data_IF_831554404487
#
_entry.id   IF_831554404487
#
_cell.length_a   1.000
_cell.length_b   1.000
_cell.length_c   1.000
_cell.angle_alpha   90.00
_cell.angle_beta   90.00
_cell.angle_gamma   90.00
#
_symmetry.space_group_name_H-M   'P 1'
#
loop_
_entity.id
_entity.type
_entity.pdbx_description
1 polymer ?
#
# COMPACT_ATOMS: atom_id res chain seq x y z
N UNK A 1 5.47 -11.36 5.42
CA UNK A 1 4.61 -11.96 4.01
C UNK A 1 3.16 -11.65 4.73
N UNK A 2 2.40 -10.29 4.19
CA UNK A 2 0.81 -10.17 5.11
C UNK A 2 -0.63 -11.53 4.68
N UNK A 3 -0.97 -11.28 6.59
CA UNK A 3 -1.60 -12.33 6.56
C UNK A 3 -3.21 -11.98 6.29
N UNK A 4 -4.14 -12.50 5.42
CA UNK A 4 -5.51 -12.05 5.44
C UNK A 4 -6.58 -11.99 6.40
N UNK A 5 -6.57 -11.14 7.27
CA UNK A 5 -7.29 -10.81 8.14
C UNK A 5 -8.90 -11.58 8.21
N UNK A 6 -9.38 -11.84 6.95
CA UNK A 6 -10.46 -12.66 7.00
C UNK A 6 -12.11 -11.72 7.27
N UNK A 7 -11.49 -10.02 7.00
CA UNK A 7 -12.41 -8.57 7.87
C UNK A 7 -13.39 -9.17 6.68
N UNK A 8 -14.79 -9.05 7.04
CA UNK A 8 -15.98 -8.98 6.53
C UNK A 8 -16.36 -7.21 6.05
N UNK A 9 -16.42 -6.76 5.03
CA UNK A 9 -17.01 -5.13 4.97
C UNK A 9 -18.38 -5.21 5.50
N UNK A 10 -19.39 -6.29 5.08
CA UNK A 10 -20.98 -6.08 5.27
C UNK A 10 -20.96 -5.98 6.66
N UNK A 11 -19.97 -6.79 7.97
CA UNK A 11 -20.17 -6.74 9.06
C UNK A 11 -19.31 -5.13 9.85
N UNK A 12 -18.02 -4.86 8.90
CA UNK A 12 -17.69 -3.48 9.57
C UNK A 12 -18.43 -2.47 9.28
N UNK A 13 -19.21 -2.32 8.21
CA UNK A 13 -19.94 -1.38 8.06
C UNK A 13 -21.28 -1.08 8.58
N UNK A 14 -21.42 -2.21 9.16
CA UNK A 14 -23.32 -2.49 9.74
C UNK A 14 -22.56 -1.25 11.80
N UNK A 15 -21.45 -1.55 11.91
CA UNK A 15 -20.49 -1.43 13.38
C UNK A 15 -20.52 0.09 13.01
N UNK A 16 -20.59 1.06 14.55
CA UNK A 16 -20.18 2.15 14.68
C UNK A 16 -18.93 2.59 14.67
N UNK A 17 -18.31 3.49 14.84
CA UNK A 17 -17.06 3.72 14.55
C UNK A 17 -15.58 3.21 15.37
N UNK A 18 -16.15 2.98 16.64
CA UNK A 18 -15.52 2.35 17.54
C UNK A 18 -15.69 0.61 18.05
N UNK A 19 -16.94 0.38 17.40
CA UNK A 19 -17.52 -1.13 17.52
C UNK A 19 -16.43 -1.58 16.43
N UNK A 20 -16.11 -0.68 14.91
CA UNK A 20 -15.75 -1.09 14.02
C UNK A 20 -14.11 -1.48 14.20
N UNK A 21 -13.75 -0.71 15.00
CA UNK A 21 -12.13 -0.72 15.81
C UNK A 21 -11.97 -1.37 16.58
N UNK A 22 -13.06 -2.10 17.42
CA UNK A 22 -13.03 -3.38 17.97
C UNK A 22 -13.11 -4.39 17.18
N UNK A 23 -14.01 -4.91 16.26
CA UNK A 23 -14.11 -5.48 15.78
C UNK A 23 -12.82 -6.14 14.90
N UNK A 24 -11.61 -5.06 14.33
CA UNK A 24 -10.75 -4.78 13.73
C UNK A 24 -9.20 -5.50 14.46
N UNK A 25 -9.54 -5.13 15.84
CA UNK A 25 -8.75 -5.27 16.70
C UNK A 25 -8.57 -7.07 17.37
N UNK A 26 -9.79 -7.46 17.06
CA UNK A 26 -10.01 -9.07 17.31
C UNK A 26 -9.58 -10.04 16.54
N UNK A 27 -9.91 -9.58 15.00
CA UNK A 27 -9.43 -10.38 13.98
C UNK A 27 -7.99 -10.11 13.90
N UNK A 28 -6.96 -8.99 14.29
CA UNK A 28 -5.88 -8.85 14.12
C UNK A 28 -5.28 -9.71 15.14
N UNK A 29 -5.81 -9.39 16.86
CA UNK A 29 -5.29 -10.72 17.64
C UNK A 29 -5.51 -11.79 16.87
N UNK A 30 -6.50 -12.48 16.98
CA UNK A 30 -6.65 -14.24 15.56
C UNK A 30 -5.57 -14.34 15.17
N UNK A 31 -4.97 -13.28 14.42
CA UNK A 31 -3.69 -13.54 13.60
C UNK A 31 -2.70 -13.56 14.14
N UNK A 32 -2.62 -13.65 16.02
CA UNK A 32 -1.54 -13.74 16.50
C UNK A 32 -0.60 -11.92 16.37
N UNK A 33 -1.21 -10.90 15.63
CA UNK A 33 -1.05 -9.86 16.04
C UNK A 33 -1.34 -9.10 17.51
N UNK A 34 -0.62 -8.73 18.45
CA UNK A 34 -1.13 -7.95 19.38
C UNK A 34 -0.27 -6.63 19.77
N UNK A 35 -2.11 -5.74 19.15
CA UNK A 35 -2.00 -4.75 19.23
C UNK A 35 -3.34 -4.16 20.89
N UNK A 36 -2.78 -2.59 20.72
CA UNK A 36 -3.83 -2.33 21.88
C UNK A 36 -4.92 -1.40 21.19
N UNK A 37 -5.71 -1.14 21.42
CA UNK A 37 -6.59 0.21 20.94
C UNK A 37 -5.77 0.82 20.77
N UNK A 38 -5.13 1.84 21.12
CA UNK A 38 -4.95 3.15 20.91
C UNK A 38 -3.61 2.76 20.40
N UNK A 39 -2.67 2.15 19.87
CA UNK A 39 -1.32 1.26 18.62
C UNK A 39 -2.42 1.31 17.28
N UNK A 40 -3.81 0.53 17.42
CA UNK A 40 -4.64 0.90 16.50
C UNK A 40 -5.10 1.83 15.58
N UNK A 41 -5.50 2.95 16.80
CA UNK A 41 -5.92 4.57 16.37
C UNK A 41 -4.91 5.09 15.64
N UNK A 42 -4.17 5.18 16.29
CA UNK A 42 -2.34 5.80 15.65
C UNK A 42 -2.14 5.03 14.44
N UNK A 43 -2.26 3.93 14.23
CA UNK A 43 -2.19 3.56 13.18
C UNK A 43 -3.20 4.15 12.07
N UNK A 44 -4.50 3.95 12.13
CA UNK A 44 -5.17 4.74 11.40
C UNK A 44 -5.49 6.13 11.35
N UNK A 45 -5.08 6.69 12.24
CA UNK A 45 -4.89 8.26 11.76
C UNK A 45 -3.56 8.26 11.08
N UNK A 46 -2.52 7.54 10.97
CA UNK A 46 -1.18 7.65 10.00
C UNK A 46 -1.79 7.37 8.44
N UNK A 47 -2.31 6.41 8.45
CA UNK A 47 -2.83 5.66 7.43
C UNK A 47 -3.97 6.88 6.59
N UNK A 48 -4.70 7.50 7.43
CA UNK A 48 -5.80 8.31 7.10
C UNK A 48 -4.93 9.76 6.56
N UNK A 49 -3.66 10.01 7.14
CA UNK A 49 -3.03 11.29 6.85
C UNK A 49 -2.12 11.02 5.30
N UNK A 50 -1.51 9.89 5.65
CA UNK A 50 -0.80 9.96 4.25
C UNK A 50 -1.70 9.23 3.43
N UNK A 51 -2.68 8.61 3.33
CA UNK A 51 -3.61 8.33 2.02
C UNK A 51 -4.37 10.26 1.49
N UNK A 52 -5.24 10.99 2.16
CA UNK A 52 -5.30 12.09 2.27
C UNK A 52 -3.26 13.03 1.38
N UNK A 53 -3.03 13.06 1.94
CA UNK A 53 -1.74 13.45 1.01
C UNK A 53 -1.37 13.03 -0.28
N UNK A 54 -1.59 11.73 -0.19
CA UNK A 54 -1.34 10.48 -1.33
C UNK A 54 -2.33 10.87 -2.44
N UNK A 55 -3.60 11.65 -1.64
CA UNK A 55 -4.57 11.98 -3.03
C UNK A 55 -4.55 13.22 -3.51
N UNK A 56 -4.04 14.15 -2.88
CA UNK A 56 -3.53 15.62 -3.19
C UNK A 56 -2.42 15.96 -4.10
N UNK A 57 -1.16 15.06 -3.70
CA UNK A 57 -0.10 14.88 -4.69
C UNK A 57 0.02 14.85 -6.02
N UNK A 58 0.11 16.38 -6.50
CA UNK A 58 0.59 16.37 -7.93
C UNK A 58 2.28 16.26 -8.29
N UNK A 59 2.80 15.27 -8.94
CA UNK A 59 4.16 15.29 -8.99
C UNK A 59 4.34 16.53 -10.14
N UNK A 60 5.91 17.15 -9.55
CA UNK A 60 6.53 17.73 -10.43
C UNK A 60 7.65 17.00 -11.27
N UNK A 61 8.13 17.54 -12.47
CA UNK A 61 9.56 16.93 -12.94
C UNK A 61 10.31 16.91 -12.17
N UNK A 62 11.20 15.67 -12.12
CA UNK A 62 12.33 15.33 -11.14
C UNK A 62 13.79 15.76 -12.59
N UNK A 63 14.88 16.84 -12.04
CA UNK A 63 15.65 17.43 -13.34
C UNK A 63 16.85 17.39 -12.86
N UNK A 64 16.96 16.82 -11.59
CA UNK A 64 18.60 16.90 -11.43
C UNK A 64 18.92 15.58 -10.49
N UNK A 65 17.90 14.36 -10.23
CA UNK A 65 18.17 13.52 -9.80
C UNK A 65 17.74 12.16 -10.32
N UNK A 66 19.15 11.22 -10.79
CA UNK A 66 19.07 9.73 -11.30
C UNK A 66 18.08 9.07 -10.16
N UNK A 67 17.20 8.65 -10.60
CA UNK A 67 16.46 7.64 -10.01
C UNK A 67 16.54 5.80 -10.18
N UNK A 68 16.63 5.18 -9.11
CA UNK A 68 16.65 3.79 -9.12
C UNK A 68 15.35 3.30 -8.67
N UNK A 69 14.24 2.75 -9.72
CA UNK A 69 13.53 2.37 -8.99
C UNK A 69 13.49 0.77 -9.15
N UNK A 70 13.30 0.32 -8.08
CA UNK A 70 13.13 -1.46 -7.59
C UNK A 70 11.76 -1.45 -7.60
N UNK A 71 11.11 -2.42 -8.16
CA UNK A 71 9.51 -3.04 -8.72
C UNK A 71 9.88 -4.65 -8.38
N UNK A 72 8.87 -4.92 -7.38
CA UNK A 72 8.60 -6.28 -6.96
C UNK A 72 8.40 -7.06 -8.22
N UNK A 73 8.87 -8.17 -8.50
CA UNK A 73 8.20 -9.16 -9.51
C UNK A 73 6.73 -9.24 -9.38
N UNK A 74 6.28 -9.62 -8.54
CA UNK A 74 4.64 -9.97 -8.06
C UNK A 74 3.85 -8.79 -8.00
N UNK A 75 2.97 -8.57 -8.79
CA UNK A 75 2.32 -7.51 -8.79
C UNK A 75 0.73 -7.20 -8.63
N UNK A 76 0.10 -6.33 -7.74
CA UNK A 76 -1.12 -6.56 -7.48
C UNK A 76 -1.38 -7.03 -6.05
N UNK A 77 -0.52 -7.51 -5.16
CA UNK A 77 -0.70 -7.68 -3.79
C UNK A 77 -1.43 -6.80 -3.17
N UNK A 78 -1.46 -5.90 -3.70
CA UNK A 78 -1.74 -4.46 -2.47
C UNK A 78 -3.19 -4.01 -3.02
N UNK A 79 -3.98 -5.46 -3.83
CA UNK A 79 -5.24 -4.63 -4.36
C UNK A 79 -4.91 -3.45 -5.38
N UNK A 80 -5.56 -2.35 -5.14
CA UNK A 80 -5.73 -0.97 -6.34
C UNK A 80 -5.05 0.30 -5.62
N UNK A 81 -4.02 -0.25 -4.85
CA UNK A 81 -3.49 0.98 -4.00
C UNK A 81 -2.10 0.85 -4.85
N UNK A 82 -1.74 -0.42 -5.67
CA UNK A 82 -0.60 -0.40 -6.64
C UNK A 82 -0.97 -0.40 -8.40
N UNK A 83 -0.26 -0.24 -9.27
CA UNK A 83 -0.83 -0.83 -10.22
C UNK A 83 -1.03 -1.93 -10.51
N UNK A 84 -1.48 -2.99 -11.34
CA UNK A 84 -1.96 -4.01 -11.17
C UNK A 84 -1.20 -4.78 -12.81
N UNK A 85 -1.46 -5.81 -13.05
CA UNK A 85 -0.66 -6.78 -14.16
C UNK A 85 -0.64 -5.69 -15.52
N UNK A 86 -2.45 -5.47 -15.88
CA UNK A 86 -2.66 -4.46 -17.09
C UNK A 86 -1.97 -3.33 -16.85
N UNK A 87 -1.50 -2.43 -16.05
CA UNK A 87 -0.85 -1.50 -15.64
C UNK A 87 0.29 -1.56 -15.78
N UNK A 88 0.90 -2.49 -15.62
CA UNK A 88 2.69 -2.82 -14.91
C UNK A 88 3.23 -2.87 -16.58
N UNK A 89 2.03 -3.72 -17.42
CA UNK A 89 2.39 -4.43 -18.98
C UNK A 89 2.49 -2.82 -19.95
N UNK A 90 1.36 -2.47 -19.46
CA UNK A 90 1.68 -0.81 -20.33
C UNK A 90 2.61 -0.03 -19.84
N UNK A 91 3.00 0.16 -18.54
CA UNK A 91 4.23 0.76 -17.64
C UNK A 91 5.02 -0.01 -16.33
N UNK A 92 6.18 -0.86 -17.44
CA UNK A 92 7.00 -1.21 -16.32
C UNK A 92 7.35 0.05 -15.03
N UNK A 93 7.61 1.41 -15.60
CA UNK A 93 8.20 2.07 -14.50
C UNK A 93 6.52 2.92 -13.41
N UNK A 94 5.69 2.11 -13.76
CA UNK A 94 4.86 3.03 -12.94
C UNK A 94 4.52 4.36 -12.73
N UNK A 95 4.68 5.34 -13.65
CA UNK A 95 4.81 6.65 -14.25
C UNK A 95 5.90 7.26 -14.13
N UNK A 96 7.35 6.78 -13.02
CA UNK A 96 8.24 7.41 -13.15
C UNK A 96 9.00 7.48 -13.89
N UNK A 97 8.67 7.41 -15.21
CA UNK A 97 9.01 7.27 -16.14
C UNK A 97 8.62 9.10 -17.12
N UNK A 98 7.78 9.40 -16.53
CA UNK A 98 6.82 10.28 -16.79
C UNK A 98 7.51 11.92 -15.78
N UNK A 99 7.82 11.32 -15.07
CA UNK A 99 8.43 12.46 -14.29
C UNK A 99 9.54 13.10 -13.95
N UNK A 100 10.61 11.89 -13.75
CA UNK A 100 12.20 11.56 -14.35
C UNK A 100 12.43 12.40 -15.89
N UNK A 101 13.34 13.39 -16.01
CA UNK A 101 13.93 13.50 -17.18
C UNK A 101 15.53 13.46 -17.24
N UNK A 102 16.03 12.60 -16.03
CA UNK A 102 17.65 12.43 -16.15
C UNK A 102 17.05 10.81 -16.00
N UNK A 103 18.21 10.14 -16.31
CA UNK A 103 17.82 8.51 -15.87
C UNK A 103 17.75 7.63 -15.22
N UNK A 104 16.52 6.87 -15.18
CA UNK A 104 15.71 6.34 -14.61
C UNK A 104 15.89 4.62 -14.74
N UNK A 105 16.30 4.25 -14.09
CA UNK A 105 16.80 2.24 -14.11
C UNK A 105 15.46 1.83 -13.40
N UNK A 106 15.07 0.75 -13.69
CA UNK A 106 13.95 0.29 -13.24
C UNK A 106 14.80 -1.34 -13.25
N UNK A 107 14.59 -2.02 -11.75
CA UNK A 107 15.29 -2.96 -11.58
C UNK A 107 14.31 -3.97 -10.94
N UNK A 108 13.96 -5.28 -11.23
CA UNK A 108 12.96 -6.17 -10.79
C UNK A 108 13.95 -7.47 -10.13
N UNK A 109 13.74 -7.20 -9.16
CA UNK A 109 14.66 -8.55 -7.93
C UNK A 109 13.53 -9.87 -8.73
N UNK A 110 14.74 -11.16 -8.71
CA UNK A 110 14.07 -12.23 -8.76
C UNK A 110 13.74 -12.93 -7.71
N UNK A 111 12.32 -13.49 -7.74
CA UNK A 111 11.48 -14.06 -6.60
C UNK A 111 12.63 -15.26 -6.20
N UNK A 112 13.34 -14.77 -4.55
CA UNK A 112 13.70 -16.45 -4.39
C UNK A 112 12.33 -17.20 -3.65
N UNK A 113 12.43 -18.11 -4.88
CA UNK A 113 11.93 -19.23 -4.36
C UNK A 113 11.94 -20.24 -2.87
N UNK A 114 11.11 -19.42 -1.63
CA UNK A 114 11.19 -20.61 -0.71
C UNK A 114 10.52 -21.93 -0.03
#
# INVERSE_FOLDING_TARGET
MGQNLKISPKILQSLDGDEQLSYLLEQLQKSRQMLSQTELKRILEVYKANTEASAGYLPQKIDSIPINFFRASDVGALGNYLPNQAMTLEDPTWGWSQIATQSLECHIPETISL
#
